data_IF_829440966123
#
_entry.id   IF_829440966123
#
_cell.length_a   1.000
_cell.length_b   1.000
_cell.length_c   1.000
_cell.angle_alpha   90.00
_cell.angle_beta   90.00
_cell.angle_gamma   90.00
#
_symmetry.space_group_name_H-M   'P 1'
#
loop_
_entity.id
_entity.type
_entity.pdbx_description
1 polymer ?
#
# COMPACT_ATOMS: atom_id res chain seq x y z
N UNK A 1 -2.57 12.62 -8.70
CA UNK A 1 -2.79 12.03 -7.70
C UNK A 1 -3.23 10.38 -7.68
N UNK A 2 -2.58 9.45 -7.11
CA UNK A 2 -2.91 8.55 -7.49
C UNK A 2 -3.99 7.97 -6.45
N UNK A 3 -5.10 8.27 -6.42
CA UNK A 3 -6.02 7.37 -5.52
C UNK A 3 -5.92 5.80 -5.32
N UNK A 4 -6.68 5.11 -3.94
CA UNK A 4 -7.15 3.26 -4.93
C UNK A 4 -8.36 3.25 -5.69
N UNK A 5 -9.01 1.89 -5.38
CA UNK A 5 -9.58 1.43 -6.32
C UNK A 5 -10.64 0.51 -5.64
N UNK A 6 -11.68 1.02 -5.13
CA UNK A 6 -12.85 0.12 -4.58
C UNK A 6 -13.15 -1.20 -5.45
N UNK A 7 -14.02 -1.96 -4.77
CA UNK A 7 -14.00 -3.02 -5.29
C UNK A 7 -15.44 -3.15 -6.77
N UNK A 8 -15.98 -2.31 -6.65
CA UNK A 8 -16.70 -1.64 -7.40
C UNK A 8 -16.40 -1.24 -8.41
N UNK A 9 -14.86 -1.21 -8.46
CA UNK A 9 -14.21 -0.10 -9.51
C UNK A 9 -14.35 1.36 -9.79
N UNK A 10 -14.67 1.77 -8.74
CA UNK A 10 -14.89 3.30 -8.20
C UNK A 10 -13.65 3.80 -7.65
N UNK A 11 -13.30 4.81 -8.09
CA UNK A 11 -11.89 5.33 -7.54
C UNK A 11 -12.28 5.93 -6.16
N UNK A 12 -11.44 5.91 -5.19
CA UNK A 12 -11.21 5.61 -3.59
C UNK A 12 -10.22 7.40 -3.91
N UNK A 13 -10.64 8.44 -3.25
CA UNK A 13 -10.59 9.47 -2.64
C UNK A 13 -9.54 8.92 -1.21
N UNK A 14 -8.06 9.43 -0.88
CA UNK A 14 -7.53 9.21 0.04
C UNK A 14 -7.26 10.34 1.07
N UNK A 15 -7.47 11.45 0.75
CA UNK A 15 -7.94 12.45 0.69
C UNK A 15 -9.21 13.14 1.43
N UNK A 16 -9.40 13.85 2.36
CA UNK A 16 -11.05 14.58 2.60
C UNK A 16 -11.06 15.72 1.25
N UNK A 17 -12.10 15.85 1.13
CA UNK A 17 -12.60 16.89 0.26
C UNK A 17 -12.47 18.27 0.46
N UNK A 18 -12.76 19.00 -0.42
CA UNK A 18 -12.24 20.41 -0.44
C UNK A 18 -13.80 20.78 0.75
N UNK A 19 -14.04 21.71 1.51
CA UNK A 19 -14.77 22.29 1.91
C UNK A 19 -15.06 21.75 3.60
N UNK A 20 -14.22 20.88 4.06
CA UNK A 20 -14.59 20.36 5.28
C UNK A 20 -13.49 21.03 6.27
N UNK A 21 -13.58 20.62 7.84
CA UNK A 21 -12.50 20.89 8.79
C UNK A 21 -11.30 19.93 8.27
N UNK A 22 -11.22 18.44 8.16
CA UNK A 22 -9.96 18.52 7.57
C UNK A 22 -9.84 18.30 5.82
N UNK A 23 -10.52 19.12 4.60
CA UNK A 23 -9.95 19.38 3.49
C UNK A 23 -8.29 19.24 3.45
N UNK A 24 -8.12 18.47 2.10
CA UNK A 24 -7.12 18.22 2.14
C UNK A 24 -5.74 17.48 3.16
N UNK A 25 -6.69 16.59 4.12
CA UNK A 25 -5.71 15.93 4.85
C UNK A 25 -5.99 14.33 4.52
N UNK A 26 -5.04 13.81 4.78
CA UNK A 26 -4.81 12.49 4.21
C UNK A 26 -5.87 11.74 5.86
N UNK A 27 -6.88 10.83 4.94
CA UNK A 27 -7.87 9.90 6.07
C UNK A 27 -7.32 8.81 7.15
N UNK A 28 -5.92 8.41 6.65
CA UNK A 28 -5.42 7.78 7.74
C UNK A 28 -6.22 5.91 7.07
N UNK A 29 -5.40 5.06 7.64
CA UNK A 29 -5.50 3.31 7.00
C UNK A 29 -7.17 3.15 6.95
N UNK A 30 -7.09 3.39 8.68
CA UNK A 30 -8.53 2.97 9.04
C UNK A 30 -9.70 3.44 8.57
N UNK A 31 -9.77 4.42 8.05
CA UNK A 31 -10.12 5.14 7.62
C UNK A 31 -10.67 4.94 5.89
N UNK A 32 -10.03 4.43 5.46
CA UNK A 32 -9.89 4.26 3.70
C UNK A 32 -10.22 2.93 3.60
N UNK A 33 -10.09 1.73 5.54
CA UNK A 33 -10.49 0.44 5.29
C UNK A 33 -11.96 0.01 5.54
N UNK A 34 -12.10 1.68 6.16
CA UNK A 34 -13.71 1.65 6.68
C UNK A 34 -14.65 1.74 5.34
N UNK A 35 -14.32 2.41 4.32
CA UNK A 35 -15.17 2.93 3.07
C UNK A 35 -14.88 1.50 2.45
N UNK A 36 -14.58 0.41 2.74
CA UNK A 36 -14.12 -0.56 1.66
C UNK A 36 -14.71 -1.51 2.38
N UNK A 37 -15.52 -1.40 3.33
CA UNK A 37 -16.71 -2.32 4.58
C UNK A 37 -16.26 -2.91 5.54
N UNK A 38 -14.69 -2.58 5.45
CA UNK A 38 -14.50 -2.69 7.23
C UNK A 38 -14.43 -2.42 8.63
N UNK A 39 -15.78 -2.48 8.91
CA UNK A 39 -16.18 -1.96 10.38
C UNK A 39 -15.57 -2.01 11.68
N UNK A 40 -14.94 -2.94 11.24
CA UNK A 40 -13.34 -3.28 12.59
C UNK A 40 -12.42 -2.48 12.78
N UNK A 41 -12.52 -1.74 11.14
CA UNK A 41 -11.03 -1.30 10.96
C UNK A 41 -9.96 -0.26 12.13
N UNK A 42 -11.13 0.49 12.26
CA UNK A 42 -10.71 1.97 13.86
C UNK A 42 -10.27 1.09 15.10
N UNK A 43 -10.41 -0.37 15.56
CA UNK A 43 -9.84 -1.08 16.40
C UNK A 43 -8.87 -1.79 16.29
N UNK A 44 -7.94 -2.31 14.95
CA UNK A 44 -7.08 -2.66 14.54
C UNK A 44 -5.88 -1.54 15.15
N UNK A 45 -4.66 -2.36 15.73
CA UNK A 45 -3.26 -1.38 15.32
C UNK A 45 -3.41 -1.43 13.43
N UNK A 46 -2.52 0.37 14.03
CA UNK A 46 -2.15 0.78 12.65
C UNK A 46 -1.30 -0.03 11.83
N UNK A 47 -0.57 -0.65 12.80
CA UNK A 47 1.04 -1.49 12.09
C UNK A 47 0.85 -2.45 13.29
N UNK A 48 1.75 -3.45 12.66
CA UNK A 48 2.02 -4.80 13.81
C UNK A 48 3.52 -4.48 14.67
N UNK A 49 3.87 -4.58 15.91
CA UNK A 49 4.86 -4.32 16.64
C UNK A 49 6.15 -4.34 15.75
N UNK A 50 7.15 -3.66 15.59
CA UNK A 50 8.28 -4.22 14.53
C UNK A 50 8.27 -4.68 13.23
N UNK A 51 6.72 -4.36 12.66
CA UNK A 51 6.61 -4.96 11.55
C UNK A 51 7.07 -6.46 11.40
N UNK A 52 6.47 -7.02 12.40
CA UNK A 52 7.14 -8.27 12.75
C UNK A 52 5.21 -9.20 12.70
N UNK A 53 5.08 -10.17 11.67
CA UNK A 53 3.44 -10.90 11.57
C UNK A 53 3.82 -11.93 11.43
N UNK A 54 2.77 -12.67 11.77
CA UNK A 54 2.41 -14.40 11.09
C UNK A 54 1.91 -14.10 9.63
N UNK A 55 2.53 -14.62 8.92
CA UNK A 55 1.83 -14.47 7.17
C UNK A 55 0.86 -15.31 7.44
N UNK A 56 1.02 -16.76 8.04
CA UNK A 56 -0.35 -17.58 8.16
C UNK A 56 -1.67 -16.91 8.81
N UNK A 57 -1.94 -15.97 9.89
CA UNK A 57 -2.62 -15.56 10.65
C UNK A 57 -3.49 -14.45 9.52
N UNK A 58 -4.88 -14.23 9.76
CA UNK A 58 -5.71 -13.44 9.27
C UNK A 58 -5.11 -11.96 9.76
N UNK A 59 -5.58 -10.95 8.71
CA UNK A 59 -4.49 -9.53 8.97
C UNK A 59 -4.65 -8.95 10.25
N UNK A 60 -3.40 -8.97 11.11
CA UNK A 60 -3.34 -8.40 12.28
C UNK A 60 -3.31 -6.97 12.45
N UNK A 61 -3.59 -6.24 11.48
CA UNK A 61 -3.21 -4.83 11.53
C UNK A 61 -4.08 -4.17 10.38
N UNK A 62 -4.12 -2.80 10.28
CA UNK A 62 -4.09 -1.84 8.92
C UNK A 62 -3.59 -1.83 8.24
N UNK A 63 -2.47 -1.64 8.21
CA UNK A 63 -1.76 -1.91 7.57
C UNK A 63 -1.36 -3.34 6.12
N UNK A 64 -1.71 -4.07 6.79
CA UNK A 64 -1.64 -6.12 5.96
C UNK A 64 -2.84 -6.13 5.34
N UNK A 65 -3.62 -5.26 6.25
CA UNK A 65 -5.19 -5.68 5.53
C UNK A 65 -5.41 -4.52 4.26
N UNK A 66 -4.63 -3.37 4.56
CA UNK A 66 -4.89 -2.60 3.11
C UNK A 66 -3.76 -3.33 2.35
N UNK A 67 -2.27 -3.92 2.24
CA UNK A 67 -1.34 -4.52 1.76
C UNK A 67 -2.10 -6.14 0.85
N UNK A 68 -2.85 -6.53 1.40
CA UNK A 68 -3.45 -8.06 0.82
C UNK A 68 -3.97 -7.26 0.28
N UNK A 69 -4.87 -5.89 -0.09
CA UNK A 69 -5.79 -5.62 -1.33
C UNK A 69 -5.17 -5.77 -2.70
N UNK A 70 -5.51 -5.90 -3.84
CA UNK A 70 -5.21 -5.91 -5.15
C UNK A 70 -4.43 -4.76 -5.95
N UNK A 71 -5.31 -3.82 -5.54
CA UNK A 71 -5.38 -2.49 -5.86
C UNK A 71 -3.92 -1.68 -5.41
N UNK A 72 -3.65 -1.77 -4.15
CA UNK A 72 -2.14 -1.71 -3.34
C UNK A 72 -1.25 -2.44 -3.66
N UNK A 73 -1.66 -3.84 -3.95
CA UNK A 73 -0.31 -4.92 -3.92
C UNK A 73 0.17 -4.65 -5.46
N UNK A 74 -0.69 -4.24 -6.30
CA UNK A 74 0.08 -4.48 -7.81
C UNK A 74 0.14 -2.74 -8.60
N UNK A 75 0.39 -2.05 -7.44
CA UNK A 75 0.90 -0.78 -7.69
C UNK A 75 2.23 -0.66 -8.74
N UNK A 76 2.71 -0.21 -9.97
CA UNK A 76 4.02 0.23 -9.86
C UNK A 76 4.49 1.15 -8.36
N UNK A 77 5.83 0.62 -8.47
CA UNK A 77 6.51 1.98 -7.50
C UNK A 77 7.19 3.01 -8.62
N UNK A 78 7.53 4.10 -8.24
CA UNK A 78 7.79 5.40 -8.78
C UNK A 78 9.09 4.85 -9.74
N UNK A 79 9.73 4.45 -8.95
CA UNK A 79 11.22 3.81 -9.88
C UNK A 79 10.86 3.21 -10.78
N UNK A 80 9.98 2.00 -11.20
CA UNK A 80 9.58 1.52 -12.22
C UNK A 80 8.95 2.14 -13.14
N UNK A 81 7.56 3.04 -12.53
CA UNK A 81 7.05 4.24 -13.57
C UNK A 81 8.41 4.76 -14.28
N UNK A 82 9.59 5.71 -13.72
CA UNK A 82 10.52 6.64 -14.36
C UNK A 82 10.84 5.66 -15.05
N UNK A 83 11.74 4.52 -14.68
CA UNK A 83 12.37 3.55 -15.60
C UNK A 83 11.60 3.39 -17.19
N UNK A 84 10.58 2.77 -16.89
CA UNK A 84 9.78 2.51 -18.18
C UNK A 84 8.97 3.59 -19.19
N UNK A 85 9.34 4.94 -18.28
CA UNK A 85 9.14 6.20 -19.03
C UNK A 85 10.01 6.43 -20.13
N UNK A 86 11.28 6.04 -19.19
CA UNK A 86 12.71 5.84 -20.34
C UNK A 86 12.91 4.42 -21.13
N UNK A 87 12.01 3.63 -21.35
CA UNK A 87 12.51 2.32 -22.00
C UNK A 87 13.26 1.21 -21.23
N UNK A 88 13.34 1.65 -20.19
CA UNK A 88 14.01 0.72 -19.28
C UNK A 88 13.21 -0.39 -18.00
N UNK A 89 13.44 -1.58 -17.75
CA UNK A 89 13.00 -2.65 -17.34
C UNK A 89 13.64 -2.62 -15.66
N UNK A 90 12.68 -2.29 -14.79
CA UNK A 90 13.34 -2.76 -12.98
C UNK A 90 13.44 -3.74 -12.67
N UNK A 91 13.98 -4.51 -12.36
CA UNK A 91 13.53 -5.58 -11.27
C UNK A 91 14.56 -5.67 -10.44
N UNK A 92 13.26 -5.83 -9.28
CA UNK A 92 14.10 -6.16 -7.82
C UNK A 92 14.45 -7.53 -7.80
N UNK A 93 15.43 -7.26 -6.58
CA UNK A 93 16.27 -8.28 -6.27
C UNK A 93 16.14 -8.34 -4.73
N UNK A 94 16.04 -9.71 -4.03
CA UNK A 94 15.91 -9.62 -2.42
C UNK A 94 17.08 -8.96 -2.16
N UNK A 95 16.99 -8.82 -0.54
CA UNK A 95 18.17 -8.21 0.03
C UNK A 95 19.35 -9.42 0.43
N UNK A 96 19.95 -9.46 -0.26
CA UNK A 96 20.71 -10.64 0.12
C UNK A 96 20.45 -11.67 -0.86
N UNK A 97 21.38 -11.71 -1.92
CA UNK A 97 21.87 -13.19 -2.64
C UNK A 97 23.20 -13.39 -2.69
N UNK A 98 23.87 -14.49 -1.89
CA UNK A 98 25.19 -14.43 -1.89
C UNK A 98 26.21 -14.20 -3.03
N UNK A 99 24.56 -14.90 -3.94
CA UNK A 99 25.41 -15.21 -6.01
C UNK A 99 25.38 -14.05 -6.61
N UNK A 100 24.38 -13.04 -6.11
CA UNK A 100 24.02 -11.92 -7.21
C UNK A 100 24.65 -10.39 -7.10
N UNK A 101 25.69 -10.63 -6.20
CA UNK A 101 26.80 -9.67 -5.59
C UNK A 101 27.66 -9.42 -6.17
N UNK A 102 28.27 -10.44 -7.17
CA UNK A 102 29.38 -10.52 -8.02
C UNK A 102 29.39 -9.41 -9.40
N UNK A 103 27.85 -8.80 -9.61
CA UNK A 103 28.18 -7.91 -10.76
C UNK A 103 28.53 -6.37 -9.88
N UNK A 104 29.10 -6.13 -9.11
CA UNK A 104 30.16 -4.98 -8.12
C UNK A 104 31.20 -4.79 -7.87
N UNK A 105 31.25 -5.95 -8.23
CA UNK A 105 33.29 -5.97 -8.32
C UNK A 105 34.17 -6.07 -9.34
#
# INVERSE_FOLDING_TARGET
IAGGQLPDGTAQCFYFPEGQVHAGAFKGMAQILTERGFSGAHKLHVECPSFKYNPDIDPCCCRRLLYKRPDFAAIKSNLEIACEMRGYQVMFLPKFHCELSFLFL
#
